data_IF_627951489561
#
_entry.id   IF_627951489561
#
_cell.length_a   1.000
_cell.length_b   1.000
_cell.length_c   1.000
_cell.angle_alpha   90.00
_cell.angle_beta   90.00
_cell.angle_gamma   90.00
#
_symmetry.space_group_name_H-M   'P 1'
#
loop_
_entity.id
_entity.type
_entity.pdbx_description
1 polymer ?
#
# COMPACT_ATOMS: atom_id res chain seq x y z
N UNK A 1 9.24 -10.38 -7.97
CA UNK A 1 9.27 -10.86 -6.51
C UNK A 1 7.83 -11.75 -6.42
N UNK A 2 6.92 -10.77 -5.94
CA UNK A 2 5.69 -12.14 -6.13
C UNK A 2 4.72 -12.12 -7.63
N UNK A 3 4.39 -13.39 -7.99
CA UNK A 3 3.73 -13.86 -9.15
C UNK A 3 2.30 -14.38 -8.94
N UNK A 4 0.94 -13.92 -9.20
CA UNK A 4 -0.08 -14.59 -9.01
C UNK A 4 -0.36 -15.00 -10.59
N UNK A 5 -0.35 -16.20 -10.75
CA UNK A 5 -0.91 -16.78 -12.12
C UNK A 5 -2.22 -17.92 -11.99
N UNK A 6 -2.80 -17.08 -12.95
CA UNK A 6 -4.39 -17.15 -12.81
C UNK A 6 -5.14 -17.73 -11.83
N UNK A 7 -5.28 -16.89 -10.59
CA UNK A 7 -5.30 -17.00 -9.56
C UNK A 7 -6.85 -16.51 -9.53
N UNK A 8 -7.89 -17.56 -9.04
CA UNK A 8 -9.40 -17.51 -8.35
C UNK A 8 -9.57 -17.55 -6.71
N UNK A 9 -10.34 -17.21 -6.64
CA UNK A 9 -11.31 -17.13 -5.50
C UNK A 9 -12.74 -16.96 -5.49
N UNK A 10 -13.15 -18.22 -5.13
CA UNK A 10 -14.75 -18.77 -4.24
C UNK A 10 -14.89 -18.92 -2.94
N UNK A 11 -15.79 -17.51 -2.18
CA UNK A 11 -15.97 -18.47 -1.03
C UNK A 11 -16.84 -19.49 -0.20
N UNK A 12 -16.88 -19.68 0.43
CA UNK A 12 -17.71 -20.65 1.03
C UNK A 12 -19.14 -20.53 0.71
N UNK A 13 -19.55 -18.81 0.38
CA UNK A 13 -21.07 -18.67 0.05
C UNK A 13 -21.63 -19.04 -1.04
N UNK A 14 -20.46 -18.98 -1.97
CA UNK A 14 -20.64 -18.92 -3.57
C UNK A 14 -20.04 -17.68 -4.18
N UNK A 15 -19.76 -16.77 -3.12
CA UNK A 15 -19.79 -15.39 -4.15
C UNK A 15 -17.85 -15.71 -4.74
N UNK A 16 -18.34 -15.25 -5.56
CA UNK A 16 -16.82 -15.10 -6.03
C UNK A 16 -16.02 -13.67 -5.90
N UNK A 17 -14.72 -13.63 -5.27
CA UNK A 17 -13.86 -12.92 -4.85
C UNK A 17 -12.84 -12.47 -5.91
N UNK A 18 -12.26 -13.55 -6.31
CA UNK A 18 -10.96 -13.26 -7.86
C UNK A 18 -11.31 -14.06 -8.90
N UNK A 19 -11.20 -13.93 -9.74
CA UNK A 19 -11.88 -14.23 -11.25
C UNK A 19 -10.71 -14.34 -12.23
N UNK A 20 -9.50 -15.25 -12.13
CA UNK A 20 -8.63 -15.58 -13.17
C UNK A 20 -7.54 -14.61 -12.99
N UNK A 21 -7.11 -13.49 -12.08
CA UNK A 21 -6.36 -12.90 -11.50
C UNK A 21 -4.60 -13.37 -11.64
N UNK A 22 -3.82 -13.07 -12.79
CA UNK A 22 -2.35 -12.87 -13.59
C UNK A 22 -2.14 -11.62 -13.25
N UNK A 23 -1.09 -11.77 -12.29
CA UNK A 23 -0.34 -10.29 -12.22
C UNK A 23 0.96 -10.62 -11.39
N UNK A 24 2.43 -9.49 -11.78
CA UNK A 24 3.39 -9.60 -11.95
C UNK A 24 4.00 -8.72 -10.53
N UNK A 25 4.22 -8.61 -9.49
CA UNK A 25 4.71 -7.71 -8.58
C UNK A 25 6.56 -7.40 -8.68
N UNK A 26 7.39 -6.39 -9.75
CA UNK A 26 8.50 -6.09 -9.62
C UNK A 26 9.14 -6.14 -8.12
N UNK A 27 10.43 -6.69 -8.16
CA UNK A 27 11.39 -6.26 -6.91
C UNK A 27 11.63 -5.07 -6.64
N UNK A 28 11.57 -4.53 -5.49
CA UNK A 28 12.29 -2.68 -5.36
C UNK A 28 11.42 -1.64 -5.67
N UNK A 29 9.82 -1.92 -6.07
CA UNK A 29 8.73 -1.43 -6.53
C UNK A 29 7.45 -1.01 -5.75
N UNK A 30 6.61 -0.74 -5.82
CA UNK A 30 5.00 0.01 -5.50
C UNK A 30 4.31 -0.42 -6.42
N UNK A 31 4.00 -1.71 -5.97
CA UNK A 31 2.73 -2.38 -6.97
C UNK A 31 1.06 -1.83 -6.28
N UNK A 32 0.63 -1.44 -6.71
CA UNK A 32 -0.76 -0.62 -5.70
C UNK A 32 -1.97 -1.13 -6.78
N UNK A 33 -2.59 -2.04 -5.74
CA UNK A 33 -4.02 -2.76 -5.85
C UNK A 33 -5.03 -1.85 -6.18
N UNK A 34 -5.86 -1.34 -7.11
CA UNK A 34 -6.61 -0.03 -6.99
C UNK A 34 -7.84 -0.60 -7.20
N UNK A 35 -9.32 -0.18 -6.84
CA UNK A 35 -10.42 -0.40 -6.86
C UNK A 35 -11.73 0.03 -6.32
N UNK A 36 -12.95 -0.48 -6.80
CA UNK A 36 -13.95 -0.09 -5.66
C UNK A 36 -13.73 -1.16 -4.12
N UNK A 37 -14.44 -0.93 -3.11
CA UNK A 37 -14.85 -1.77 -1.96
C UNK A 37 -15.66 -3.05 -2.73
N UNK A 38 -14.53 -4.59 -2.40
CA UNK A 38 -15.48 -5.97 -2.77
C UNK A 38 -14.69 -5.86 -3.86
N UNK A 39 -13.79 -5.42 -4.52
CA UNK A 39 -13.17 -5.66 -6.22
C UNK A 39 -11.98 -7.19 -5.60
N UNK A 40 -11.99 -7.68 -4.70
CA UNK A 40 -10.89 -8.42 -4.54
C UNK A 40 -9.74 -8.13 -3.84
N UNK A 41 -9.23 -6.81 -3.86
CA UNK A 41 -7.58 -6.24 -3.44
C UNK A 41 -7.80 -7.00 -2.18
N UNK A 42 -7.93 -7.07 -1.15
CA UNK A 42 -7.59 -7.47 0.07
C UNK A 42 -7.48 -9.10 0.23
N UNK A 43 -8.09 -9.68 -0.89
CA UNK A 43 -8.40 -10.85 -0.57
C UNK A 43 -7.50 -11.49 -1.49
N UNK A 44 -6.59 -10.96 -2.44
CA UNK A 44 -5.65 -10.85 -3.41
C UNK A 44 -4.24 -10.77 -2.47
N UNK A 45 -4.52 -9.73 -1.69
CA UNK A 45 -2.61 -9.40 -0.73
C UNK A 45 -2.82 -10.49 -0.13
N UNK A 46 -4.29 -11.09 0.80
CA UNK A 46 -4.10 -12.04 1.78
C UNK A 46 -3.48 -13.26 1.13
N UNK A 47 -3.32 -13.02 -0.05
CA UNK A 47 -2.67 -15.06 -0.30
C UNK A 47 -1.23 -14.88 -0.53
N UNK A 48 -0.44 -13.58 -0.66
CA UNK A 48 0.34 -13.67 -0.66
C UNK A 48 1.31 -13.95 0.85
N UNK A 49 0.79 -13.85 2.04
CA UNK A 49 1.16 -14.35 3.32
C UNK A 49 0.49 -15.61 3.58
N UNK A 50 -0.49 -16.35 2.69
CA UNK A 50 -0.94 -17.75 3.36
C UNK A 50 -2.25 -17.22 3.95
N UNK A 51 -2.98 -16.24 4.42
CA UNK A 51 -4.09 -16.26 5.42
C UNK A 51 -5.07 -16.40 4.96
N UNK A 52 -5.50 -16.24 3.13
CA UNK A 52 -6.33 -17.59 2.13
C UNK A 52 -5.40 -17.73 1.64
N UNK A 53 -6.43 -19.22 0.56
CA UNK A 53 -5.36 -19.94 0.29
C UNK A 53 -6.30 -19.60 -1.60
N UNK A 54 -6.11 -19.56 -3.11
CA UNK A 54 -6.95 -19.28 -4.04
C UNK A 54 -8.00 -20.61 -4.05
N UNK A 55 -8.35 -20.79 -4.83
CA UNK A 55 -9.70 -21.41 -5.64
C UNK A 55 -8.74 -22.56 -5.91
N UNK A 56 -7.96 -21.19 -7.15
CA UNK A 56 -7.59 -22.27 -8.48
C UNK A 56 -6.66 -21.01 -9.10
N UNK A 57 -5.62 -21.47 -9.52
CA UNK A 57 -4.11 -20.76 -9.70
C UNK A 57 -3.16 -21.14 -8.76
N UNK A 58 -1.82 -20.23 -8.62
CA UNK A 58 -1.45 -20.25 -7.34
C UNK A 58 -0.91 -18.76 -7.07
N UNK A 59 -0.06 -18.66 -5.84
CA UNK A 59 0.75 -17.18 -5.96
C UNK A 59 2.47 -18.01 -5.41
N UNK A 60 3.00 -17.16 -6.08
CA UNK A 60 4.57 -17.31 -6.32
C UNK A 60 5.51 -16.04 -5.60
N UNK A 61 6.06 -16.31 -4.36
CA UNK A 61 6.93 -15.43 -3.52
C UNK A 61 8.16 -16.20 -3.60
N UNK A 62 8.86 -14.96 -3.60
CA UNK A 62 10.89 -15.18 -4.27
C UNK A 62 11.09 -16.59 -5.17
N UNK A 63 10.29 -16.67 -6.00
CA UNK A 63 10.53 -18.12 -7.15
C UNK A 63 9.58 -19.06 -6.04
N UNK A 64 8.70 -19.34 -5.15
CA UNK A 64 8.54 -20.59 -4.46
C UNK A 64 7.04 -20.75 -4.31
N UNK A 65 6.26 -21.39 -4.44
CA UNK A 65 4.69 -21.32 -4.59
C UNK A 65 4.61 -21.37 -2.74
N UNK A 66 3.16 -20.19 -2.53
CA UNK A 66 3.46 -20.71 -1.15
C UNK A 66 2.84 -21.50 -0.36
N UNK A 67 2.15 -22.22 -1.11
CA UNK A 67 1.32 -23.50 -0.78
C UNK A 67 2.15 -24.25 -0.10
N UNK A 68 3.58 -24.21 -0.41
CA UNK A 68 4.63 -25.28 -0.41
C UNK A 68 5.68 -25.07 0.98
N UNK A 69 5.47 -23.41 1.56
CA UNK A 69 6.07 -23.11 2.48
C UNK A 69 5.82 -22.93 3.91
N UNK A 70 6.26 -23.72 5.07
CA UNK A 70 5.48 -22.80 5.95
C UNK A 70 4.75 -22.09 6.56
N UNK A 71 3.23 -21.56 6.87
CA UNK A 71 2.79 -20.71 7.35
C UNK A 71 3.13 -19.87 8.30
N UNK A 72 3.85 -20.06 9.33
CA UNK A 72 4.36 -19.53 9.83
C UNK A 72 5.49 -18.09 9.81
N UNK A 73 6.86 -19.38 8.72
CA UNK A 73 7.68 -19.03 8.59
C UNK A 73 7.46 -17.93 7.75
N UNK A 74 6.90 -18.00 6.40
CA UNK A 74 6.47 -16.84 5.02
C UNK A 74 5.61 -16.21 6.61
N UNK A 75 5.04 -15.56 6.77
CA UNK A 75 4.39 -14.84 7.54
C UNK A 75 5.16 -13.86 8.35
N UNK A 76 6.14 -14.88 8.87
CA UNK A 76 7.64 -13.85 9.79
C UNK A 76 8.38 -13.10 8.70
N UNK A 77 8.49 -13.62 7.65
CA UNK A 77 9.48 -13.07 6.27
C UNK A 77 9.02 -11.60 5.65
N UNK A 78 7.83 -11.73 5.84
CA UNK A 78 6.84 -10.56 5.07
C UNK A 78 6.33 -9.91 6.34
N UNK A 79 6.38 -8.02 5.76
CA UNK A 79 5.79 -7.41 6.98
C UNK A 79 4.40 -7.38 6.46
N UNK A 80 3.61 -6.93 7.36
CA UNK A 80 1.86 -6.52 7.05
C UNK A 80 1.57 -5.14 7.85
N UNK A 81 0.80 -4.01 7.26
CA UNK A 81 0.57 -3.21 7.71
C UNK A 81 -0.65 -3.05 7.59
N UNK A 82 -1.25 -2.86 8.70
CA UNK A 82 -2.88 -3.17 8.95
C UNK A 82 -3.54 -1.60 9.05
N UNK A 83 -4.73 -1.42 8.16
CA UNK A 83 -5.11 0.31 8.32
C UNK A 83 -5.19 0.76 9.79
N UNK A 84 -5.49 -0.19 11.14
CA UNK A 84 -5.46 0.38 12.06
C UNK A 84 -4.36 -0.02 12.91
N UNK A 85 -3.22 -0.12 12.06
CA UNK A 85 -1.39 -0.30 12.41
C UNK A 85 -1.74 -1.51 13.36
N UNK A 86 -3.02 -2.12 13.76
CA UNK A 86 -3.09 -3.37 14.09
C UNK A 86 -1.90 -3.62 15.69
N UNK A 87 -2.11 -2.83 16.44
CA UNK A 87 -0.74 -2.56 17.50
C UNK A 87 -1.28 -3.11 18.57
N UNK A 88 -0.63 -4.17 19.29
CA UNK A 88 -1.08 -4.26 20.73
C UNK A 88 -1.57 -3.59 21.60
N UNK A 89 -2.26 -3.39 22.30
CA UNK A 89 -2.56 -2.09 23.13
C UNK A 89 -2.13 -1.86 24.57
N UNK A 90 -1.58 -3.44 24.75
CA UNK A 90 -1.01 -3.98 26.22
C UNK A 90 0.39 -3.60 25.97
N UNK A 91 0.93 -3.55 25.37
CA UNK A 91 2.18 -3.31 25.37
C UNK A 91 2.68 -2.33 24.95
N UNK A 92 3.91 -1.82 24.84
CA UNK A 92 4.58 -0.52 24.85
C UNK A 92 4.67 -0.37 23.12
N UNK A 93 5.12 0.73 22.90
CA UNK A 93 5.28 1.23 21.30
C UNK A 93 6.88 -0.15 20.80
N UNK A 94 8.15 -0.08 21.93
CA UNK A 94 9.33 -0.82 21.85
C UNK A 94 9.11 -2.08 21.60
N UNK A 95 8.17 -2.65 22.77
CA UNK A 95 7.86 -4.10 22.61
C UNK A 95 6.34 -4.33 21.22
N UNK A 96 5.72 -3.30 20.80
CA UNK A 96 5.17 -3.55 19.88
C UNK A 96 5.97 -4.05 18.30
N UNK A 97 7.21 -3.12 18.28
CA UNK A 97 8.01 -3.37 17.28
C UNK A 97 8.60 -4.29 17.19
N UNK A 98 9.61 -4.98 18.64
CA UNK A 98 10.28 -6.10 18.47
C UNK A 98 9.30 -7.38 18.78
N UNK A 99 8.47 -7.19 18.22
CA UNK A 99 7.24 -8.62 18.39
C UNK A 99 8.19 -9.23 17.46
N UNK A 100 8.25 -9.57 16.13
CA UNK A 100 8.79 -10.02 15.36
C UNK A 100 10.15 -10.54 15.36
N UNK A 101 11.16 -10.06 15.66
CA UNK A 101 12.14 -10.46 15.94
C UNK A 101 12.62 -11.16 17.17
N UNK A 102 11.82 -11.03 18.37
CA UNK A 102 11.61 -12.22 19.50
C UNK A 102 10.95 -13.38 19.55
N UNK A 103 9.75 -13.26 18.34
CA UNK A 103 9.35 -14.47 17.92
C UNK A 103 10.08 -15.18 16.88
N UNK A 104 11.45 -14.35 16.25
CA UNK A 104 12.42 -15.65 15.53
C UNK A 104 13.83 -15.49 16.37
N UNK A 105 13.93 -15.73 18.21
CA UNK A 105 14.39 -15.91 19.08
C UNK A 105 15.92 -15.05 19.53
N UNK A 106 15.25 -13.70 18.68
CA UNK A 106 16.14 -12.35 19.17
C UNK A 106 16.09 -12.03 20.81
N UNK A 107 17.29 -11.16 21.65
CA UNK A 107 17.39 -11.39 22.35
C UNK A 107 16.41 -10.14 23.13
N UNK A 108 15.52 -10.32 24.28
CA UNK A 108 15.27 -8.83 24.71
C UNK A 108 16.27 -7.90 24.31
N UNK A 109 17.79 -7.49 24.42
CA UNK A 109 18.39 -6.25 24.44
C UNK A 109 17.92 -6.15 22.54
N UNK A 110 18.62 -6.77 22.18
CA UNK A 110 18.83 -6.76 20.60
C UNK A 110 17.64 -5.97 19.64
N UNK A 111 16.18 -7.07 20.10
CA UNK A 111 14.89 -6.53 19.14
C UNK A 111 14.76 -5.31 19.64
N UNK A 112 14.91 -4.83 21.20
CA UNK A 112 15.02 -3.28 21.65
C UNK A 112 15.54 -2.25 20.88
N UNK A 113 17.06 -2.92 20.90
CA UNK A 113 18.19 -1.92 20.39
C UNK A 113 17.28 -1.38 18.45
N UNK A 114 17.25 -2.39 18.14
CA UNK A 114 16.49 -2.34 16.91
C UNK A 114 14.88 -2.15 16.81
N UNK A 115 14.49 -2.35 17.92
CA UNK A 115 13.31 -1.35 17.59
C UNK A 115 13.32 0.19 17.52
N UNK A 116 14.13 0.55 18.68
CA UNK A 116 15.02 2.25 18.17
C UNK A 116 15.39 2.42 17.18
N UNK A 117 16.10 1.71 17.13
CA UNK A 117 16.82 2.20 15.10
C UNK A 117 15.50 2.21 14.20
N UNK A 118 14.39 1.47 14.00
CA UNK A 118 13.38 1.46 13.28
C UNK A 118 12.63 2.85 13.72
N UNK A 119 12.59 3.37 14.29
CA UNK A 119 11.76 4.63 15.66
C UNK A 119 12.13 5.00 14.47
N UNK A 120 13.59 5.20 14.65
CA UNK A 120 14.40 6.84 14.03
C UNK A 120 14.29 6.60 12.85
N UNK A 121 14.02 5.56 11.78
CA UNK A 121 13.82 5.10 10.45
C UNK A 121 12.50 5.91 9.98
N UNK A 122 11.77 5.83 10.79
CA UNK A 122 10.30 6.22 10.01
C UNK A 122 9.99 7.25 11.24
N UNK A 123 10.77 8.15 11.40
CA UNK A 123 10.62 9.28 12.25
C UNK A 123 9.67 9.81 13.63
N UNK A 124 9.89 8.62 14.40
CA UNK A 124 9.39 8.47 15.94
C UNK A 124 10.42 9.43 16.76
N UNK A 125 10.11 10.10 17.65
CA UNK A 125 11.09 10.19 18.69
C UNK A 125 11.01 9.08 19.80
N UNK A 126 12.24 8.99 19.85
CA UNK A 126 12.40 7.69 20.57
C UNK A 126 12.14 7.88 22.32
N UNK A 127 11.61 9.00 22.68
CA UNK A 127 10.76 9.22 24.10
C UNK A 127 9.41 8.73 24.16
N UNK A 128 8.98 8.55 23.19
CA UNK A 128 7.84 7.26 22.98
C UNK A 128 7.73 6.21 23.05
N UNK A 129 9.26 5.43 23.05
CA UNK A 129 9.25 3.92 22.97
C UNK A 129 8.91 3.15 24.11
N UNK A 130 8.56 3.82 25.87
CA UNK A 130 7.57 3.55 26.86
C UNK A 130 6.25 3.36 26.44
N UNK A 131 6.15 4.41 25.95
CA UNK A 131 4.32 4.80 25.90
C UNK A 131 3.47 3.46 25.01
N UNK A 132 2.04 3.66 25.17
CA UNK A 132 1.27 2.71 24.92
C UNK A 132 0.86 3.14 23.82
N UNK A 133 0.18 2.40 22.79
CA UNK A 133 -0.77 2.99 21.42
C UNK A 133 -1.51 3.55 21.88
N UNK A 134 -2.25 3.80 22.91
CA UNK A 134 -3.67 4.58 23.22
C UNK A 134 -3.19 6.19 23.62
N UNK A 135 -1.67 6.24 23.55
CA UNK A 135 -0.90 7.82 23.87
C UNK A 135 -0.29 8.31 22.98
N UNK A 136 -0.70 7.64 21.52
CA UNK A 136 -0.19 8.05 20.36
C UNK A 136 -0.88 8.38 19.41
N UNK A 137 -0.99 9.50 18.55
CA UNK A 137 -1.97 9.56 17.34
C UNK A 137 -1.65 8.65 16.28
N UNK A 138 -3.16 9.05 15.54
CA UNK A 138 -2.82 7.86 14.56
C UNK A 138 -2.02 7.75 14.34
N UNK A 139 -1.00 9.14 12.97
CA UNK A 139 -0.42 8.63 12.47
C UNK A 139 1.14 8.27 12.97
N UNK A 140 0.91 8.46 14.27
CA UNK A 140 2.25 7.65 15.24
C UNK A 140 1.93 6.65 14.83
N UNK A 141 0.59 5.64 15.88
CA UNK A 141 0.79 4.48 16.14
C UNK A 141 0.91 4.22 14.43
N UNK A 142 0.30 4.88 13.41
CA UNK A 142 0.86 4.29 12.07
C UNK A 142 2.43 3.65 11.10
N UNK A 143 3.11 5.36 12.19
CA UNK A 143 4.42 4.56 11.59
C UNK A 143 4.77 3.63 12.27
N UNK A 144 4.27 3.33 13.78
CA UNK A 144 4.67 1.74 14.50
C UNK A 144 4.52 1.09 14.17
N UNK A 145 3.62 0.85 13.26
CA UNK A 145 2.97 -0.31 12.25
C UNK A 145 3.81 -0.31 11.28
N UNK A 146 4.66 0.45 10.70
CA UNK A 146 5.55 0.43 9.45
C UNK A 146 6.48 -0.31 10.09
N UNK A 147 7.04 0.38 11.22
CA UNK A 147 8.38 0.25 11.98
C UNK A 147 8.27 -1.59 12.18
N UNK A 148 7.35 -1.86 12.94
CA UNK A 148 6.78 -3.53 13.33
C UNK A 148 7.02 -4.23 11.91
N UNK A 149 6.82 -3.55 10.98
CA UNK A 149 6.68 -4.47 9.83
C UNK A 149 8.11 -4.95 9.08
N UNK A 150 8.98 -3.72 8.94
CA UNK A 150 10.49 -3.74 8.97
C UNK A 150 11.19 -4.35 10.03
N UNK A 151 10.74 -4.75 11.25
CA UNK A 151 11.77 -5.22 12.29
C UNK A 151 12.64 -6.12 11.53
N UNK A 152 11.88 -7.48 11.25
CA UNK A 152 12.23 -8.69 10.81
C UNK A 152 13.42 -8.75 9.42
N UNK A 153 13.80 -7.48 8.61
CA UNK A 153 14.41 -7.42 7.40
C UNK A 153 13.09 -7.59 6.07
N UNK A 154 12.07 -7.60 6.59
CA UNK A 154 11.47 -7.79 5.22
C UNK A 154 11.80 -7.20 3.84
N UNK A 155 11.67 -7.79 3.19
CA UNK A 155 12.01 -7.73 1.81
C UNK A 155 11.04 -7.54 1.30
N UNK A 156 9.73 -7.69 1.68
CA UNK A 156 7.98 -7.67 0.62
C UNK A 156 7.02 -6.80 2.60
N UNK A 157 7.05 -5.80 1.82
CA UNK A 157 5.62 -4.95 2.89
C UNK A 157 4.18 -4.88 1.97
N UNK A 158 3.38 -5.56 2.77
CA UNK A 158 1.51 -5.74 2.27
C UNK A 158 1.44 -4.58 3.12
N UNK A 159 0.58 -3.88 2.35
CA UNK A 159 -0.16 -2.56 3.23
C UNK A 159 -1.95 -2.50 2.67
N UNK A 160 -2.57 -3.17 3.36
CA UNK A 160 -3.85 -2.97 3.24
C UNK A 160 -4.29 -1.07 3.88
N UNK A 161 -4.65 -0.71 3.23
CA UNK A 161 -5.29 0.99 3.08
C UNK A 161 -4.64 1.69 4.73
N UNK A 162 -3.24 1.62 4.37
CA UNK A 162 -2.42 2.29 5.56
C UNK A 162 -3.01 3.76 5.99
N UNK A 163 -3.62 4.59 5.21
CA UNK A 163 -3.65 5.67 5.59
C UNK A 163 -5.47 5.92 5.66
N UNK A 164 -6.32 4.95 5.11
CA UNK A 164 -7.47 5.11 5.57
C UNK A 164 -8.48 6.49 6.52
N UNK A 165 -7.62 6.20 7.40
CA UNK A 165 -8.10 6.67 8.88
C UNK A 165 -7.51 7.90 9.56
N UNK A 166 -6.19 8.17 8.69
CA UNK A 166 -5.50 9.32 9.08
C UNK A 166 -6.38 10.46 8.44
N UNK A 167 -6.26 11.88 9.01
CA UNK A 167 -6.55 13.00 8.64
C UNK A 167 -5.72 13.72 7.16
N UNK A 168 -6.09 14.34 6.71
CA UNK A 168 -5.49 14.73 5.00
C UNK A 168 -3.94 15.04 5.10
N UNK A 169 -3.79 16.11 6.00
CA UNK A 169 -1.94 16.37 6.11
C UNK A 169 -1.41 15.44 6.85
N UNK A 170 -1.63 14.30 7.62
CA UNK A 170 -0.73 13.77 8.17
C UNK A 170 -0.28 12.68 7.16
N UNK A 171 -1.66 12.29 6.27
CA UNK A 171 -1.88 10.97 5.30
C UNK A 171 -0.50 11.67 4.32
N UNK A 172 -0.46 13.17 3.81
CA UNK A 172 0.16 13.50 2.35
C UNK A 172 1.56 13.66 2.96
N UNK A 173 2.03 13.66 4.35
CA UNK A 173 3.56 13.66 5.04
C UNK A 173 3.83 12.20 5.27
N UNK A 174 3.09 11.10 5.40
CA UNK A 174 3.35 9.66 5.98
C UNK A 174 3.44 8.99 4.09
N UNK A 175 2.82 9.59 3.35
CA UNK A 175 2.99 8.94 1.87
C UNK A 175 4.30 9.39 1.13
N UNK A 176 4.76 10.79 1.53
CA UNK A 176 5.83 11.45 1.37
C UNK A 176 7.20 10.18 1.69
N UNK A 177 6.86 10.17 3.21
CA UNK A 177 7.64 9.51 4.12
C UNK A 177 7.94 8.04 3.23
N UNK A 178 6.97 7.07 3.22
CA UNK A 178 7.04 5.56 2.52
C UNK A 178 7.55 5.62 1.51
N UNK A 179 7.44 6.72 0.85
CA UNK A 179 8.62 6.77 -0.67
C UNK A 179 10.00 6.64 -0.57
N UNK A 180 10.01 7.38 0.06
CA UNK A 180 11.82 7.88 0.71
C UNK A 180 12.48 6.86 1.54
N UNK A 181 11.45 5.97 2.20
CA UNK A 181 11.48 4.74 2.84
C UNK A 181 11.63 3.71 2.23
N UNK A 182 10.89 3.50 0.65
CA UNK A 182 11.24 2.44 -0.04
C UNK A 182 12.74 2.74 -0.49
N UNK A 183 13.17 3.89 -0.82
CA UNK A 183 14.38 4.10 -1.71
C UNK A 183 15.58 3.68 -0.89
N UNK A 184 15.28 3.96 0.21
CA UNK A 184 16.28 3.77 1.31
C UNK A 184 16.28 1.98 1.79
N UNK A 185 15.13 1.76 1.89
CA UNK A 185 15.33 0.23 2.62
C UNK A 185 15.44 -0.92 1.34
N UNK A 186 14.83 -0.19 -0.03
CA UNK A 186 15.09 -1.27 -0.96
C UNK A 186 13.93 -2.55 -0.96
N UNK A 187 12.99 -2.24 -0.38
CA UNK A 187 11.81 -3.28 0.39
C UNK A 187 10.59 -3.26 -1.28
N UNK A 188 9.93 -4.00 -1.28
CA UNK A 188 9.28 -4.57 -2.49
C UNK A 188 7.58 -3.75 -1.78
N UNK A 189 6.89 -3.22 -2.76
CA UNK A 189 5.50 -3.13 -1.50
C UNK A 189 4.44 -3.51 -2.27
N UNK A 190 3.36 -4.28 -2.02
CA UNK A 190 1.97 -4.58 -2.30
C UNK A 190 1.06 -3.87 -1.35
N UNK A 191 0.66 -2.73 -2.07
CA UNK A 191 -0.61 -1.32 -1.66
C UNK A 191 -1.55 -1.69 -2.06
N UNK A 192 -2.61 -1.62 -0.77
CA UNK A 192 -3.77 -1.63 -1.39
C UNK A 192 -4.62 0.03 -0.95
N UNK A 193 -5.44 0.52 -2.26
CA UNK A 193 -6.60 1.35 -1.82
C UNK A 193 -7.57 1.62 -2.78
N UNK A 194 -8.25 2.14 -2.09
CA UNK A 194 -9.21 2.55 -3.32
C UNK A 194 -9.25 4.30 -3.31
N UNK A 195 -8.72 4.93 -3.05
CA UNK A 195 -8.00 6.52 -3.80
C UNK A 195 -7.16 6.20 -4.63
N UNK A 196 -7.20 7.10 -5.72
CA UNK A 196 -6.49 7.31 -6.74
C UNK A 196 -5.31 8.07 -6.24
N UNK A 197 -5.24 8.70 -5.84
CA UNK A 197 -4.63 9.80 -5.95
C UNK A 197 -3.15 9.35 -4.93
N UNK A 198 -3.72 8.71 -3.61
CA UNK A 198 -2.97 7.47 -3.31
C UNK A 198 -1.89 6.31 -4.32
N UNK A 199 -2.87 5.74 -5.52
CA UNK A 199 -2.07 5.25 -6.18
C UNK A 199 -1.64 6.01 -7.01
N UNK A 200 -1.55 6.85 -7.33
CA UNK A 200 -0.60 7.55 -8.75
C UNK A 200 0.46 8.24 -7.85
N UNK A 201 0.73 8.57 -6.62
CA UNK A 201 1.14 9.38 -5.86
C UNK A 201 2.67 7.91 -5.11
N UNK A 202 1.85 6.87 -4.87
CA UNK A 202 3.10 5.69 -4.22
C UNK A 202 3.32 4.88 -5.34
N UNK A 203 2.30 4.13 -6.83
CA UNK A 203 2.56 3.27 -7.31
C UNK A 203 3.53 3.29 -8.50
N UNK A 204 4.81 2.37 -8.40
CA UNK A 204 5.12 2.61 -9.95
C UNK A 204 4.28 1.25 -10.72
N UNK A 205 3.62 0.63 -10.26
CA UNK A 205 2.84 -0.28 -11.10
C UNK A 205 1.29 0.01 -10.11
N UNK A 206 0.45 0.26 -11.35
CA UNK A 206 -1.17 0.21 -10.82
C UNK A 206 -1.80 -1.41 -11.24
N UNK A 207 -2.46 -1.64 -10.49
CA UNK A 207 -3.68 -2.96 -11.17
C UNK A 207 -4.63 -2.45 -10.60
N UNK A 208 -5.65 -2.16 -11.22
CA UNK A 208 -7.03 -1.63 -11.11
C UNK A 208 -7.60 -3.27 -11.48
N UNK A 209 -8.58 -3.42 -10.29
CA UNK A 209 -9.57 -4.46 -10.08
C UNK A 209 -10.77 -3.97 -9.93
N UNK A 210 -11.48 -4.48 -10.97
CA UNK A 210 -13.34 -3.95 -10.97
C UNK A 210 -13.99 -5.04 -9.66
N UNK A 211 -15.33 -5.04 -9.85
CA UNK A 211 -16.04 -5.58 -9.02
C UNK A 211 -16.36 -7.28 -9.91
N UNK A 212 -16.28 -8.34 -8.91
CA UNK A 212 -15.98 -9.45 -9.57
C UNK A 212 -14.82 -9.63 -9.55
N UNK A 213 -13.57 -9.25 -8.91
CA UNK A 213 -12.28 -9.76 -8.41
C UNK A 213 -11.70 -10.02 -9.98
N UNK A 214 -12.29 -9.20 -10.84
CA UNK A 214 -10.94 -9.41 -12.31
C UNK A 214 -10.39 -8.29 -12.25
N UNK A 215 -8.96 -8.24 -13.17
CA UNK A 215 -8.35 -7.28 -13.27
C UNK A 215 -8.11 -6.87 -14.52
N UNK A 216 -8.53 -5.75 -14.18
CA UNK A 216 -9.43 -4.99 -15.33
C UNK A 216 -8.19 -4.22 -16.29
N UNK A 217 -7.04 -3.71 -15.62
CA UNK A 217 -5.37 -3.20 -16.55
C UNK A 217 -4.49 -3.03 -15.59
N UNK A 218 -3.44 -3.14 -16.22
CA UNK A 218 -2.15 -3.00 -15.24
C UNK A 218 -0.99 -2.15 -15.99
N UNK A 219 -1.07 -1.08 -14.93
CA UNK A 219 0.53 0.12 -15.65
C UNK A 219 0.43 1.40 -15.13
N UNK A 220 1.32 2.14 -15.26
CA UNK A 220 1.69 2.97 -14.74
C UNK A 220 0.73 4.08 -14.80
N UNK A 221 0.79 5.60 -13.45
CA UNK A 221 0.01 6.19 -13.83
C UNK A 221 -0.88 6.77 -15.43
N UNK A 222 0.67 7.20 -15.62
CA UNK A 222 0.43 7.83 -17.06
C UNK A 222 -0.30 6.55 -18.28
N UNK A 223 -0.28 5.94 -17.82
CA UNK A 223 -0.81 4.37 -19.07
C UNK A 223 -2.40 4.60 -18.75
N UNK A 224 -2.86 3.96 -17.61
CA UNK A 224 -4.33 4.31 -17.32
C UNK A 224 -4.69 5.94 -17.48
N UNK A 225 -4.15 6.89 -17.71
CA UNK A 225 -5.20 8.25 -18.12
C UNK A 225 -5.01 8.64 -19.69
N UNK A 226 -4.00 7.97 -20.06
CA UNK A 226 -4.02 8.06 -21.19
C UNK A 226 -4.25 7.28 -22.46
N UNK A 227 -4.32 5.51 -21.82
CA UNK A 227 -4.51 4.31 -22.47
C UNK A 227 -5.78 3.53 -21.63
N UNK A 228 -6.59 3.81 -21.24
CA UNK A 228 -7.41 2.78 -20.51
C UNK A 228 -7.65 1.71 -20.97
N UNK A 229 -7.54 0.67 -20.60
CA UNK A 229 -7.94 -0.75 -21.91
C UNK A 229 -9.56 -0.48 -21.71
N UNK A 230 -10.76 -0.01 -20.98
CA UNK A 230 -11.58 -0.56 -21.28
C UNK A 230 -12.58 0.94 -20.54
N UNK A 231 -14.01 1.27 -20.77
CA UNK A 231 -14.94 2.22 -19.79
C UNK A 231 -14.76 2.06 -18.65
N UNK A 232 -14.70 0.84 -17.98
CA UNK A 232 -14.52 1.03 -16.50
C UNK A 232 -13.16 1.64 -15.94
N UNK A 233 -12.08 1.46 -16.71
CA UNK A 233 -10.93 2.10 -16.03
C UNK A 233 -10.97 3.55 -16.40
N UNK A 234 -11.42 3.73 -17.96
CA UNK A 234 -11.68 5.09 -18.12
C UNK A 234 -12.46 5.87 -17.24
N UNK A 235 -13.95 5.25 -16.92
CA UNK A 235 -14.69 6.31 -15.92
C UNK A 235 -13.97 6.23 -14.49
N UNK A 236 -13.18 5.31 -14.08
CA UNK A 236 -12.56 5.14 -12.67
C UNK A 236 -11.60 6.77 -12.70
N UNK A 237 -10.79 6.50 -13.42
CA UNK A 237 -9.68 7.23 -13.74
C UNK A 237 -10.36 8.60 -13.78
N UNK A 238 -11.30 8.65 -14.74
CA UNK A 238 -11.81 10.25 -14.90
C UNK A 238 -12.78 10.20 -14.47
N UNK A 239 -13.47 9.47 -13.30
CA UNK A 239 -14.39 9.89 -12.55
C UNK A 239 -14.20 10.05 -11.16
N UNK A 240 -12.99 10.79 -11.04
CA UNK A 240 -12.20 11.88 -10.08
C UNK A 240 -12.76 12.90 -10.93
N UNK A 241 -14.33 13.58 -11.03
CA UNK A 241 -14.48 14.41 -11.92
C UNK A 241 -13.61 15.99 -12.30
N UNK A 242 -12.45 15.97 -10.85
CA UNK A 242 -11.99 16.55 -10.58
C UNK A 242 -10.57 16.92 -11.84
N UNK A 243 -10.37 15.95 -12.40
CA UNK A 243 -9.33 15.90 -13.19
C UNK A 243 -8.81 16.26 -15.14
N UNK A 244 -10.36 16.75 -15.46
CA UNK A 244 -11.01 17.26 -16.62
C UNK A 244 -10.69 18.92 -16.00
N UNK A 245 -9.24 19.07 -16.18
CA UNK A 245 -8.68 20.49 -16.02
C UNK A 245 -8.78 21.57 -17.39
N UNK A 246 -9.57 22.46 -16.82
CA UNK A 246 -9.80 23.74 -17.88
C UNK A 246 -8.65 24.82 -17.63
N UNK A 247 -8.18 25.07 -19.02
CA UNK A 247 -6.85 26.02 -18.93
C UNK A 247 -7.20 27.14 -19.83
N UNK A 248 -7.48 28.40 -18.95
CA UNK A 248 -8.02 29.75 -19.37
C UNK A 248 -6.71 30.59 -19.31
N UNK A 249 -6.38 31.29 -20.36
CA UNK A 249 -5.55 32.53 -20.61
C UNK A 249 -5.86 33.37 -19.72
N UNK A 250 -5.12 33.90 -18.58
CA UNK A 250 -5.16 35.36 -18.19
C UNK A 250 -3.97 36.61 -18.17
N UNK A 251 -3.82 37.85 -17.56
CA UNK A 251 -2.33 38.62 -17.56
C UNK A 251 -1.71 37.86 -16.90
N UNK A 252 -1.74 37.27 -15.51
CA UNK A 252 -0.89 36.83 -14.62
C UNK A 252 -0.53 35.23 -15.33
N UNK A 253 -1.03 34.70 -16.38
CA UNK A 253 -0.69 33.16 -16.87
C UNK A 253 -2.14 32.43 -17.19
N UNK A 254 -1.59 31.13 -17.28
CA UNK A 254 -2.98 30.42 -17.52
C UNK A 254 -3.14 29.69 -16.29
N UNK A 255 -4.83 30.18 -15.86
CA UNK A 255 -5.10 29.57 -14.92
C UNK A 255 -5.78 28.02 -15.22
N UNK A 256 -5.45 27.15 -14.58
CA UNK A 256 -6.03 26.40 -14.50
C UNK A 256 -7.49 25.68 -13.18
N UNK A 257 -8.52 25.31 -13.92
CA UNK A 257 -9.28 24.98 -12.89
C UNK A 257 -10.33 23.57 -12.91
N UNK A 258 -10.36 23.22 -12.18
CA UNK A 258 -11.85 21.98 -12.00
C UNK A 258 -12.32 21.85 -12.70
N UNK A 259 -13.23 20.86 -13.15
CA UNK A 259 -14.70 20.47 -14.12
C UNK A 259 -15.38 21.76 -13.10
N UNK A 260 -16.30 22.14 -12.04
CA UNK A 260 -16.52 22.83 -11.46
C UNK A 260 -16.19 24.62 -11.92
N UNK A 261 -15.12 24.88 -11.94
CA UNK A 261 -14.43 25.92 -12.42
C UNK A 261 -13.97 26.58 -11.28
N UNK A 262 -13.47 25.54 -10.33
CA UNK A 262 -12.67 26.27 -9.62
C UNK A 262 -11.36 26.43 -9.39
N UNK A 263 -10.78 27.68 -9.41
CA UNK A 263 -9.44 27.94 -9.25
C UNK A 263 -8.43 26.49 -8.95
N UNK A 264 -7.68 25.58 -9.32
CA UNK A 264 -6.69 25.15 -8.49
C UNK A 264 -5.06 25.31 -8.80
N UNK A 265 -4.80 26.42 -9.72
CA UNK A 265 -3.65 27.04 -9.57
C UNK A 265 -3.54 27.92 -10.86
N UNK A 266 -2.58 28.72 -10.80
CA UNK A 266 -1.95 29.68 -12.04
C UNK A 266 -0.37 28.69 -12.75
N UNK A 267 -0.62 28.85 -13.89
CA UNK A 267 0.48 28.46 -14.35
C UNK A 267 1.29 29.24 -15.09
N UNK A 268 2.78 30.39 -14.76
CA UNK A 268 3.26 31.35 -14.91
C UNK A 268 3.54 30.99 -16.44
N UNK A 269 3.54 32.59 -17.99
CA UNK A 269 3.64 32.45 -18.56
C UNK A 269 4.90 31.96 -19.12
N UNK A 270 5.27 30.79 -20.05
CA UNK A 270 6.80 29.67 -20.03
C UNK A 270 6.96 28.81 -19.94
N UNK A 271 6.22 28.00 -18.93
CA UNK A 271 6.14 26.81 -18.42
C UNK A 271 5.79 25.68 -19.05
N UNK A 272 4.97 26.19 -19.88
CA UNK A 272 4.32 24.83 -20.95
C UNK A 272 5.18 24.70 -22.58
N UNK A 273 5.88 23.89 -22.01
CA UNK A 273 6.79 23.62 -22.98
C UNK A 273 6.93 21.73 -23.18
#
# INVERSE_FOLDING_TARGET
MITFDHVSHVFPNGTTALDDVSLHVEPHTTTVLLGTSGSGKTTLMRMVNRMLSPTSGRVIVRGQNVADIDPVKLRRSIGYVLQDAGLFPHRTIVDNIATVPRLEGASRRESAKRALELMDLVGLDRGLAKRYPAQLSGGQRQRVGVARALANEADILLMDEPFGALDPLVRADLQRELRDLRDRVGTTILFVTHDLDEAFMLGDQIAVLQTGGVLAQVGTSENLVTNPANDFVASFVGSSGQRRLSMKSTPAGTLISDPDGRPLGLLPEGELR
#
